data_IF_622900542733
#
_entry.id   IF_622900542733
#
_cell.length_a   1.000
_cell.length_b   1.000
_cell.length_c   1.000
_cell.angle_alpha   90.00
_cell.angle_beta   90.00
_cell.angle_gamma   90.00
#
_symmetry.space_group_name_H-M   'P 1'
#
loop_
_entity.id
_entity.type
_entity.pdbx_description
1 polymer ?
2 non-polymer ?
3 non-polymer ?
4 water ?
#
# COMPACT_ATOMS: atom_id res chain seq x y z
N UNK A 1 -0.52 -11.10 0.12
CA UNK A 1 -1.36 -11.30 1.31
C UNK A 1 -1.42 -12.76 1.68
N UNK A 2 -1.09 -13.07 2.94
CA UNK A 2 -1.17 -14.42 3.46
C UNK A 2 -2.49 -14.57 4.18
N UNK A 3 -3.19 -15.69 3.98
CA UNK A 3 -4.39 -15.96 4.75
C UNK A 3 -5.62 -15.21 4.31
N UNK A 4 -5.61 -14.59 3.15
CA UNK A 4 -6.74 -13.89 2.59
C UNK A 4 -7.46 -14.71 1.54
N UNK A 5 -8.29 -14.01 0.77
CA UNK A 5 -9.13 -14.62 -0.25
C UNK A 5 -9.17 -13.70 -1.47
N UNK A 6 -9.62 -14.27 -2.61
CA UNK A 6 -9.72 -13.53 -3.86
C UNK A 6 -10.66 -12.36 -3.67
N UNK A 7 -10.22 -11.16 -4.09
CA UNK A 7 -11.12 -10.03 -4.12
C UNK A 7 -12.14 -10.22 -5.24
N UNK A 8 -13.30 -9.62 -5.08
CA UNK A 8 -14.26 -9.61 -6.18
C UNK A 8 -13.88 -8.54 -7.20
N UNK A 9 -14.27 -8.76 -8.47
CA UNK A 9 -14.01 -7.78 -9.52
C UNK A 9 -14.65 -6.45 -9.13
N UNK A 10 -13.86 -5.38 -9.17
CA UNK A 10 -14.39 -4.07 -8.83
C UNK A 10 -14.47 -3.75 -7.34
N UNK A 11 -14.01 -4.65 -6.47
CA UNK A 11 -14.25 -4.48 -5.06
C UNK A 11 -13.36 -3.43 -4.43
N UNK A 12 -12.13 -3.27 -4.90
CA UNK A 12 -11.16 -2.33 -4.30
C UNK A 12 -10.63 -1.42 -5.40
N UNK A 13 -11.48 -0.55 -5.95
CA UNK A 13 -11.13 0.15 -7.19
C UNK A 13 -10.06 1.22 -7.05
N UNK A 14 -9.59 1.48 -5.82
CA UNK A 14 -8.48 2.38 -5.54
C UNK A 14 -7.14 1.66 -5.49
N UNK A 15 -7.16 0.32 -5.52
CA UNK A 15 -5.91 -0.45 -5.52
C UNK A 15 -5.25 -0.38 -6.90
N UNK A 16 -3.95 -0.04 -6.92
CA UNK A 16 -3.14 0.10 -8.11
C UNK A 16 -1.98 -0.91 -8.02
N UNK A 17 -1.57 -1.43 -9.18
CA UNK A 17 -0.37 -2.27 -9.29
C UNK A 17 0.75 -1.53 -10.03
N UNK A 18 1.94 -1.49 -9.40
CA UNK A 18 3.12 -0.83 -9.93
C UNK A 18 4.11 -1.89 -10.42
N UNK A 19 4.40 -1.87 -11.73
CA UNK A 19 5.33 -2.75 -12.40
C UNK A 19 6.62 -2.01 -12.71
N UNK A 20 7.76 -2.63 -12.46
CA UNK A 20 9.06 -2.05 -12.76
C UNK A 20 9.66 -2.74 -13.97
N UNK A 21 10.33 -1.96 -14.81
CA UNK A 21 10.80 -2.42 -16.12
C UNK A 21 11.40 -3.83 -16.06
N UNK A 22 10.79 -4.76 -16.79
CA UNK A 22 11.32 -6.10 -16.93
C UNK A 22 11.14 -6.99 -15.72
N UNK A 23 10.33 -6.59 -14.74
CA UNK A 23 10.19 -7.34 -13.50
C UNK A 23 8.76 -7.66 -13.09
N UNK A 24 7.76 -7.18 -13.83
CA UNK A 24 6.43 -7.46 -13.38
C UNK A 24 6.03 -6.61 -12.18
N UNK A 25 4.97 -7.06 -11.52
CA UNK A 25 4.48 -6.38 -10.31
C UNK A 25 5.51 -6.37 -9.19
N UNK A 26 5.74 -5.19 -8.60
CA UNK A 26 6.71 -5.01 -7.53
C UNK A 26 6.07 -4.43 -6.27
N UNK A 27 5.20 -3.42 -6.41
CA UNK A 27 4.55 -2.80 -5.27
C UNK A 27 3.12 -2.38 -5.60
N UNK A 28 2.36 -2.12 -4.55
CA UNK A 28 1.03 -1.56 -4.67
C UNK A 28 1.04 -0.04 -4.50
N UNK A 29 -0.12 0.55 -4.73
CA UNK A 29 -0.35 1.97 -4.45
C UNK A 29 -1.86 2.17 -4.37
N UNK A 30 -2.26 3.40 -4.04
CA UNK A 30 -3.69 3.75 -3.99
C UNK A 30 -3.96 5.05 -4.75
N UNK A 31 -5.11 5.09 -5.40
CA UNK A 31 -5.58 6.25 -6.14
C UNK A 31 -6.25 7.25 -5.20
N UNK A 32 -5.79 8.49 -5.16
CA UNK A 32 -6.39 9.50 -4.28
C UNK A 32 -6.96 10.69 -5.04
N UNK A 33 -6.69 10.82 -6.35
CA UNK A 33 -7.24 11.84 -7.22
C UNK A 33 -7.02 11.34 -8.64
N UNK A 34 -7.42 12.09 -9.66
CA UNK A 34 -7.20 11.59 -11.01
C UNK A 34 -5.75 11.52 -11.39
N UNK A 35 -4.88 12.26 -10.70
CA UNK A 35 -3.49 12.40 -11.09
C UNK A 35 -2.48 11.82 -10.11
N UNK A 36 -2.89 11.41 -8.92
CA UNK A 36 -1.96 11.12 -7.84
C UNK A 36 -2.26 9.79 -7.18
N UNK A 37 -1.18 9.06 -6.86
CA UNK A 37 -1.21 7.83 -6.07
C UNK A 37 -0.41 8.01 -4.79
N UNK A 38 -0.81 7.27 -3.75
CA UNK A 38 0.00 7.10 -2.53
C UNK A 38 0.66 5.73 -2.56
N UNK A 39 1.94 5.66 -2.17
CA UNK A 39 2.65 4.40 -2.12
C UNK A 39 3.70 4.45 -1.00
N UNK A 40 4.61 3.47 -0.99
CA UNK A 40 5.68 3.38 0.01
C UNK A 40 7.00 3.86 -0.58
N UNK A 41 7.70 4.73 0.16
CA UNK A 41 9.01 5.22 -0.29
C UNK A 41 9.97 4.09 -0.62
N UNK A 42 9.95 3.02 0.18
CA UNK A 42 11.01 2.03 0.06
C UNK A 42 10.94 1.28 -1.28
N UNK A 43 9.81 1.37 -1.97
CA UNK A 43 9.67 0.72 -3.27
C UNK A 43 10.50 1.40 -4.35
N UNK A 44 10.93 2.66 -4.12
CA UNK A 44 11.47 3.55 -5.16
C UNK A 44 12.92 3.92 -4.88
N UNK A 45 13.60 3.05 -4.13
CA UNK A 45 15.02 3.19 -3.79
C UNK A 45 15.87 2.34 -4.72
N UNK A 46 16.88 2.97 -5.35
CA UNK A 46 17.85 2.20 -6.11
C UNK A 46 18.41 1.09 -5.26
N UNK A 47 18.58 -0.08 -5.86
CA UNK A 47 19.02 -1.21 -5.06
C UNK A 47 19.38 -2.34 -6.01
N UNK A 48 20.51 -2.99 -5.73
CA UNK A 48 21.05 -4.01 -6.61
C UNK A 48 21.32 -3.45 -8.01
N UNK A 49 21.50 -2.14 -8.09
CA UNK A 49 21.81 -1.52 -9.36
C UNK A 49 20.63 -1.24 -10.25
N UNK A 50 19.44 -1.80 -9.96
CA UNK A 50 18.25 -1.40 -10.70
C UNK A 50 17.75 -0.08 -10.15
N UNK A 51 17.37 0.82 -11.05
CA UNK A 51 17.07 2.22 -10.72
C UNK A 51 15.58 2.38 -10.42
N UNK A 52 15.17 1.81 -9.27
CA UNK A 52 13.80 1.92 -8.81
C UNK A 52 13.37 3.36 -8.57
N UNK A 53 14.34 4.28 -8.38
CA UNK A 53 14.03 5.68 -8.21
C UNK A 53 13.71 6.40 -9.52
N UNK A 54 13.93 5.74 -10.68
CA UNK A 54 13.70 6.35 -11.99
C UNK A 54 12.23 6.27 -12.37
N UNK A 55 11.48 7.37 -12.31
CA UNK A 55 10.04 7.26 -12.59
C UNK A 55 9.73 6.71 -13.97
N UNK A 56 10.65 6.84 -14.95
CA UNK A 56 10.40 6.36 -16.30
C UNK A 56 10.43 4.84 -16.41
N UNK A 57 10.89 4.14 -15.37
CA UNK A 57 10.97 2.69 -15.40
C UNK A 57 9.82 2.04 -14.64
N UNK A 58 8.70 2.75 -14.48
CA UNK A 58 7.51 2.22 -13.84
C UNK A 58 6.30 2.34 -14.76
N UNK A 59 5.40 1.38 -14.62
CA UNK A 59 4.09 1.42 -15.24
C UNK A 59 3.07 1.14 -14.15
N UNK A 60 2.04 1.97 -14.07
CA UNK A 60 0.96 1.75 -13.13
C UNK A 60 -0.24 1.16 -13.86
N UNK A 61 -0.86 0.13 -13.27
CA UNK A 61 -2.10 -0.45 -13.78
C UNK A 61 -3.23 -0.13 -12.82
N UNK A 62 -4.21 0.65 -13.29
CA UNK A 62 -5.40 0.96 -12.51
C UNK A 62 -6.54 0.11 -13.03
N UNK A 63 -7.46 -0.27 -12.14
CA UNK A 63 -8.60 -1.09 -12.55
C UNK A 63 -8.23 -2.53 -12.81
N UNK A 64 -7.07 -2.98 -12.32
CA UNK A 64 -6.60 -4.34 -12.56
C UNK A 64 -7.15 -5.30 -11.52
N UNK A 65 -7.49 -6.50 -11.98
CA UNK A 65 -7.92 -7.60 -11.12
C UNK A 65 -6.95 -8.76 -11.13
N UNK A 66 -6.45 -9.13 -12.32
CA UNK A 66 -5.65 -10.32 -12.56
C UNK A 66 -4.37 -9.94 -13.29
N UNK A 67 -3.22 -10.22 -12.68
CA UNK A 67 -1.92 -9.88 -13.27
C UNK A 67 -1.68 -10.54 -14.63
N UNK A 68 -2.32 -11.68 -14.89
CA UNK A 68 -2.20 -12.35 -16.19
C UNK A 68 -3.18 -11.79 -17.23
N UNK A 69 -3.97 -10.77 -16.88
CA UNK A 69 -4.97 -10.18 -17.77
C UNK A 69 -4.89 -8.65 -17.73
N UNK A 70 -3.75 -8.11 -18.15
CA UNK A 70 -3.51 -6.68 -18.01
C UNK A 70 -4.12 -5.86 -19.14
N UNK A 71 -4.70 -6.52 -20.14
CA UNK A 71 -5.44 -5.86 -21.21
C UNK A 71 -6.93 -6.14 -21.10
N UNK A 72 -7.39 -6.45 -19.89
CA UNK A 72 -8.80 -6.71 -19.63
C UNK A 72 -9.62 -5.43 -19.73
N UNK A 73 -10.92 -5.54 -19.98
CA UNK A 73 -11.76 -4.33 -20.02
C UNK A 73 -11.70 -3.61 -18.69
N UNK A 74 -11.59 -2.28 -18.74
CA UNK A 74 -11.57 -1.48 -17.54
C UNK A 74 -10.19 -1.13 -17.01
N UNK A 75 -9.14 -1.82 -17.46
CA UNK A 75 -7.79 -1.49 -17.04
C UNK A 75 -7.33 -0.20 -17.71
N UNK A 76 -6.76 0.71 -16.92
CA UNK A 76 -6.07 1.89 -17.41
C UNK A 76 -4.58 1.83 -17.10
N UNK A 77 -3.76 1.88 -18.14
CA UNK A 77 -2.30 1.83 -17.99
C UNK A 77 -1.70 3.24 -18.07
N UNK A 78 -0.78 3.55 -17.16
CA UNK A 78 -0.21 4.90 -17.04
C UNK A 78 1.28 4.87 -16.70
N UNK A 79 2.02 5.79 -17.30
CA UNK A 79 3.38 6.04 -16.88
C UNK A 79 3.41 7.10 -15.79
N UNK A 80 4.53 7.15 -15.06
CA UNK A 80 4.71 8.10 -13.98
C UNK A 80 5.50 9.30 -14.46
N UNK A 81 5.02 10.49 -14.08
CA UNK A 81 5.73 11.75 -14.31
C UNK A 81 6.80 11.96 -13.28
N UNK A 82 6.52 11.57 -12.03
CA UNK A 82 7.49 11.80 -10.98
C UNK A 82 7.09 11.03 -9.73
N UNK A 83 8.11 10.79 -8.89
CA UNK A 83 7.99 10.13 -7.60
C UNK A 83 8.46 11.13 -6.55
N UNK A 84 7.59 11.43 -5.59
CA UNK A 84 7.96 12.31 -4.48
C UNK A 84 8.12 11.45 -3.22
N UNK A 85 9.37 11.19 -2.83
CA UNK A 85 9.65 10.39 -1.64
C UNK A 85 9.66 11.30 -0.44
N UNK A 86 9.18 10.80 0.71
CA UNK A 86 9.11 11.68 1.86
C UNK A 86 10.52 12.13 2.24
N UNK A 87 10.74 13.40 2.58
CA UNK A 87 12.13 13.85 2.80
C UNK A 87 12.79 13.22 4.01
N UNK A 88 12.02 12.76 4.99
CA UNK A 88 12.52 12.11 6.19
C UNK A 88 12.55 10.59 6.09
N UNK A 89 12.26 10.00 4.93
CA UNK A 89 12.38 8.55 4.78
C UNK A 89 13.79 8.10 5.08
N UNK A 90 13.90 7.04 5.89
CA UNK A 90 15.19 6.44 6.28
C UNK A 90 15.20 4.99 5.82
N UNK A 91 16.17 4.63 4.97
CA UNK A 91 16.11 3.31 4.35
C UNK A 91 16.67 2.20 5.21
N UNK A 92 17.19 2.52 6.41
CA UNK A 92 17.64 1.55 7.41
C UNK A 92 16.54 1.22 8.42
N UNK A 93 15.82 2.23 8.89
CA UNK A 93 14.73 2.09 9.86
C UNK A 93 13.35 2.00 9.23
N UNK A 94 13.21 2.46 8.00
CA UNK A 94 11.93 2.59 7.32
C UNK A 94 10.98 3.58 7.97
N UNK A 95 11.48 4.50 8.79
CA UNK A 95 10.68 5.63 9.24
C UNK A 95 10.28 6.48 8.04
N UNK A 96 9.07 7.05 8.12
CA UNK A 96 8.48 7.90 7.07
C UNK A 96 8.42 7.20 5.72
N UNK A 97 7.90 5.97 5.73
CA UNK A 97 7.85 5.15 4.51
C UNK A 97 6.59 5.51 3.74
N UNK A 98 6.68 6.58 2.94
CA UNK A 98 5.56 7.04 2.13
C UNK A 98 6.09 7.82 0.94
N UNK A 99 5.36 7.73 -0.17
CA UNK A 99 5.70 8.40 -1.41
C UNK A 99 4.43 8.72 -2.18
N UNK A 100 4.55 9.72 -3.04
CA UNK A 100 3.45 10.20 -3.88
C UNK A 100 3.86 10.06 -5.34
N UNK A 101 3.00 9.45 -6.15
CA UNK A 101 3.33 9.16 -7.54
C UNK A 101 2.37 9.93 -8.43
N UNK A 102 2.93 10.74 -9.34
CA UNK A 102 2.14 11.55 -10.26
C UNK A 102 1.99 10.81 -11.59
N UNK A 103 0.74 10.59 -12.02
CA UNK A 103 0.45 9.95 -13.28
C UNK A 103 0.69 10.90 -14.46
N UNK A 104 1.14 10.33 -15.59
CA UNK A 104 1.46 11.14 -16.78
C UNK A 104 0.20 11.78 -17.36
N UNK A 105 -0.92 11.08 -17.29
CA UNK A 105 -2.21 11.54 -17.77
C UNK A 105 -3.25 11.06 -16.77
N UNK A 106 -4.34 11.81 -16.59
CA UNK A 106 -5.28 11.47 -15.52
C UNK A 106 -6.03 10.17 -15.77
N UNK A 107 -6.40 9.52 -14.67
CA UNK A 107 -7.30 8.39 -14.74
C UNK A 107 -8.71 8.89 -14.99
N UNK A 108 -9.55 8.02 -15.55
CA UNK A 108 -10.98 8.30 -15.69
C UNK A 108 -11.74 7.41 -14.72
N UNK A 109 -12.49 8.01 -13.82
CA UNK A 109 -13.18 7.19 -12.83
C UNK A 109 -14.23 6.32 -13.53
N UNK A 110 -14.37 5.09 -13.03
CA UNK A 110 -15.23 4.06 -13.59
C UNK A 110 -15.66 3.14 -12.45
N UNK A 111 -16.42 2.10 -12.80
CA UNK A 111 -16.78 1.10 -11.80
C UNK A 111 -15.55 0.40 -11.24
N UNK A 112 -14.48 0.30 -12.05
CA UNK A 112 -13.27 -0.37 -11.61
C UNK A 112 -12.14 0.57 -11.20
N UNK A 113 -12.29 1.89 -11.39
CA UNK A 113 -11.25 2.87 -11.04
C UNK A 113 -11.88 4.01 -10.26
N UNK A 114 -11.59 4.09 -8.96
CA UNK A 114 -12.18 5.10 -8.08
C UNK A 114 -11.18 5.46 -6.99
N UNK A 115 -11.19 6.71 -6.53
CA UNK A 115 -10.28 7.10 -5.46
C UNK A 115 -10.80 6.68 -4.10
N UNK A 116 -9.86 6.65 -3.14
CA UNK A 116 -10.17 6.41 -1.72
C UNK A 116 -10.00 7.72 -0.95
N UNK A 117 -10.89 7.94 0.02
CA UNK A 117 -10.85 9.17 0.82
C UNK A 117 -9.66 9.21 1.75
N UNK A 118 -9.01 10.43 1.83
CA UNK A 118 -7.95 10.61 2.83
C UNK A 118 -8.54 10.93 4.19
N UNK A 119 -7.93 10.44 5.27
CA UNK A 119 -8.29 10.91 6.62
C UNK A 119 -7.66 12.26 6.89
N UNK A 120 -8.40 13.15 7.58
CA UNK A 120 -7.73 14.38 8.02
C UNK A 120 -6.76 14.07 9.17
N UNK A 121 -5.99 15.09 9.56
CA UNK A 121 -4.91 14.90 10.55
C UNK A 121 -5.40 14.45 11.92
N UNK A 122 -6.67 14.70 12.25
CA UNK A 122 -7.22 14.34 13.55
C UNK A 122 -7.86 12.96 13.58
N UNK A 123 -7.90 12.27 12.44
CA UNK A 123 -8.62 11.01 12.35
C UNK A 123 -7.90 9.92 13.12
N UNK A 124 -8.66 9.12 13.87
CA UNK A 124 -8.11 8.04 14.68
C UNK A 124 -8.64 6.70 14.17
N UNK A 125 -7.77 5.71 14.18
CA UNK A 125 -8.10 4.29 13.95
C UNK A 125 -7.70 3.55 15.22
N UNK A 126 -8.62 3.33 16.15
CA UNK A 126 -8.24 2.85 17.49
C UNK A 126 -7.79 1.40 17.48
N UNK A 127 -6.95 1.06 18.47
CA UNK A 127 -6.54 -0.32 18.63
C UNK A 127 -7.79 -1.18 18.75
N UNK A 128 -7.78 -2.31 18.05
CA UNK A 128 -8.92 -3.19 18.00
C UNK A 128 -9.76 -3.09 16.75
N UNK A 129 -9.71 -1.97 16.03
CA UNK A 129 -10.54 -1.78 14.84
C UNK A 129 -10.15 -2.75 13.73
N UNK A 130 -11.15 -3.41 13.14
CA UNK A 130 -10.95 -4.27 11.99
C UNK A 130 -10.93 -3.45 10.71
N UNK A 131 -9.88 -3.63 9.93
CA UNK A 131 -9.68 -2.93 8.66
C UNK A 131 -9.12 -3.93 7.65
N UNK A 132 -8.99 -3.50 6.40
CA UNK A 132 -8.67 -4.41 5.30
C UNK A 132 -7.33 -4.08 4.67
N UNK A 133 -6.60 -5.12 4.26
CA UNK A 133 -5.39 -4.98 3.44
C UNK A 133 -5.60 -5.76 2.15
N UNK A 134 -5.09 -5.24 1.05
CA UNK A 134 -5.25 -5.83 -0.27
C UNK A 134 -3.91 -5.76 -1.03
N UNK A 135 -3.69 -6.70 -1.94
CA UNK A 135 -2.53 -6.61 -2.79
C UNK A 135 -2.31 -7.89 -3.59
N UNK A 136 -1.28 -7.83 -4.43
CA UNK A 136 -0.84 -8.95 -5.25
C UNK A 136 0.46 -9.55 -4.72
N UNK A 137 0.79 -9.29 -3.46
CA UNK A 137 1.98 -9.82 -2.84
C UNK A 137 1.94 -11.32 -2.66
N UNK A 138 3.07 -11.85 -2.15
CA UNK A 138 3.20 -13.28 -1.87
C UNK A 138 2.07 -13.75 -0.97
N UNK A 139 1.65 -15.00 -1.14
CA UNK A 139 0.64 -15.59 -0.29
C UNK A 139 1.20 -16.53 0.76
N UNK A 140 2.51 -16.75 0.74
CA UNK A 140 3.27 -17.37 1.83
C UNK A 140 4.63 -16.72 1.88
N UNK A 141 5.25 -16.66 3.06
CA UNK A 141 6.60 -16.15 3.14
C UNK A 141 7.49 -17.07 2.32
N UNK A 142 8.29 -16.49 1.43
CA UNK A 142 9.12 -17.30 0.56
C UNK A 142 8.40 -17.91 -0.62
N UNK A 143 7.20 -17.43 -0.94
CA UNK A 143 6.42 -17.94 -2.04
C UNK A 143 6.37 -16.99 -3.22
N UNK A 144 5.28 -16.99 -3.96
CA UNK A 144 5.16 -16.16 -5.15
C UNK A 144 3.88 -15.33 -5.07
N UNK A 145 3.84 -14.28 -5.89
CA UNK A 145 2.70 -13.38 -5.86
C UNK A 145 1.41 -14.06 -6.28
N UNK A 146 0.32 -13.40 -5.96
CA UNK A 146 -1.01 -13.84 -6.38
C UNK A 146 -1.32 -13.18 -7.71
N UNK A 147 -1.84 -13.98 -8.65
CA UNK A 147 -2.34 -13.41 -9.90
C UNK A 147 -3.59 -12.56 -9.65
N UNK A 148 -4.54 -13.08 -8.86
CA UNK A 148 -5.76 -12.36 -8.56
C UNK A 148 -5.58 -11.58 -7.26
N UNK A 149 -6.03 -10.33 -7.28
CA UNK A 149 -5.97 -9.46 -6.10
C UNK A 149 -6.54 -10.16 -4.88
N UNK A 150 -5.80 -10.08 -3.78
CA UNK A 150 -6.18 -10.70 -2.51
C UNK A 150 -6.66 -9.65 -1.53
N UNK A 151 -7.53 -10.08 -0.60
CA UNK A 151 -8.00 -9.21 0.47
C UNK A 151 -7.91 -9.97 1.78
N UNK A 152 -7.60 -9.24 2.85
CA UNK A 152 -7.63 -9.79 4.19
C UNK A 152 -8.03 -8.78 5.24
N UNK A 153 -8.86 -9.22 6.19
CA UNK A 153 -9.29 -8.40 7.30
C UNK A 153 -8.34 -8.63 8.48
N UNK A 154 -7.89 -7.52 9.10
CA UNK A 154 -6.86 -7.52 10.13
C UNK A 154 -7.25 -6.46 11.15
N UNK A 155 -6.63 -6.48 12.34
CA UNK A 155 -6.97 -5.55 13.40
C UNK A 155 -5.82 -4.63 13.81
N UNK A 156 -6.17 -3.37 14.10
CA UNK A 156 -5.18 -2.43 14.62
C UNK A 156 -4.69 -2.93 15.97
N UNK A 157 -3.36 -2.90 16.16
CA UNK A 157 -2.73 -3.33 17.41
C UNK A 157 -2.38 -2.11 18.26
N UNK A 158 -2.46 -2.28 19.58
CA UNK A 158 -2.03 -1.23 20.50
C UNK A 158 -0.58 -0.86 20.23
N UNK A 159 -0.26 0.45 20.30
CA UNK A 159 1.08 0.90 19.93
C UNK A 159 2.14 0.41 20.91
N UNK A 160 1.83 0.37 22.21
CA UNK A 160 2.80 -0.16 23.18
C UNK A 160 3.07 -1.64 22.94
N UNK A 161 2.03 -2.42 22.70
CA UNK A 161 2.20 -3.81 22.32
C UNK A 161 3.09 -3.94 21.08
N UNK A 162 2.78 -3.14 20.04
CA UNK A 162 3.56 -3.14 18.80
C UNK A 162 5.05 -2.90 19.09
N UNK A 163 5.36 -1.86 19.87
CA UNK A 163 6.75 -1.57 20.22
C UNK A 163 7.42 -2.74 20.91
N UNK A 164 6.73 -3.39 21.85
CA UNK A 164 7.37 -4.46 22.61
C UNK A 164 7.53 -5.71 21.77
N UNK A 165 6.66 -5.91 20.78
CA UNK A 165 6.76 -7.10 19.93
C UNK A 165 7.87 -6.97 18.91
N UNK A 166 8.22 -5.75 18.52
CA UNK A 166 9.25 -5.48 17.52
C UNK A 166 10.20 -4.46 18.14
N UNK A 167 11.00 -4.90 19.09
CA UNK A 167 11.70 -3.94 19.93
C UNK A 167 12.71 -3.14 19.15
N UNK A 168 12.83 -1.87 19.53
CA UNK A 168 13.77 -0.91 18.94
C UNK A 168 13.49 -0.64 17.45
N UNK A 169 12.25 -0.87 16.98
CA UNK A 169 11.95 -0.74 15.55
C UNK A 169 10.71 0.08 15.23
N UNK A 170 9.88 0.41 16.20
CA UNK A 170 8.61 1.06 15.94
C UNK A 170 8.74 2.55 16.25
N UNK A 171 8.41 3.40 15.28
CA UNK A 171 8.34 4.83 15.54
C UNK A 171 6.91 5.29 15.54
N UNK A 172 6.66 6.56 15.88
CA UNK A 172 5.29 7.08 15.87
C UNK A 172 4.69 7.21 14.48
N UNK A 173 5.48 7.11 13.41
CA UNK A 173 4.93 7.10 12.05
C UNK A 173 4.31 5.75 11.67
N UNK A 174 4.54 4.72 12.49
CA UNK A 174 4.16 3.35 12.20
C UNK A 174 2.98 2.88 13.07
N UNK A 175 2.21 1.93 12.54
CA UNK A 175 1.17 1.19 13.26
C UNK A 175 1.28 -0.29 12.92
N UNK A 176 1.12 -1.14 13.93
CA UNK A 176 1.00 -2.60 13.73
C UNK A 176 -0.46 -2.93 13.47
N UNK A 177 -0.71 -3.78 12.46
CA UNK A 177 -2.05 -4.24 12.12
C UNK A 177 -1.93 -5.70 11.68
N UNK A 178 -2.81 -6.53 12.22
CA UNK A 178 -2.83 -7.94 11.90
C UNK A 178 -3.56 -8.67 13.00
N UNK A 179 -2.99 -9.80 13.43
CA UNK A 179 -3.46 -10.58 14.58
C UNK A 179 -2.24 -11.06 15.35
N UNK A 180 -2.36 -11.06 16.67
CA UNK A 180 -1.24 -11.59 17.43
C UNK A 180 -1.09 -13.09 17.26
N UNK A 181 -2.14 -13.78 16.80
CA UNK A 181 -2.07 -15.19 16.43
C UNK A 181 -1.64 -15.39 14.98
N UNK A 182 -1.16 -14.33 14.32
CA UNK A 182 -0.68 -14.45 12.95
C UNK A 182 -1.78 -14.83 11.96
N UNK A 183 -1.41 -15.63 10.97
CA UNK A 183 -2.39 -16.23 10.09
C UNK A 183 -2.83 -15.36 8.92
N UNK A 184 -3.11 -14.08 9.15
CA UNK A 184 -3.46 -13.11 8.11
C UNK A 184 -2.50 -11.93 8.19
N UNK A 185 -1.89 -11.57 7.08
CA UNK A 185 -0.86 -10.54 7.06
C UNK A 185 -0.58 -10.17 5.62
N UNK A 186 -0.06 -8.95 5.42
CA UNK A 186 0.51 -8.66 4.11
C UNK A 186 1.91 -9.28 4.00
N UNK A 187 2.51 -9.19 2.81
CA UNK A 187 3.80 -9.83 2.53
C UNK A 187 4.46 -9.10 1.36
N UNK A 188 5.64 -9.60 0.96
CA UNK A 188 6.41 -9.00 -0.12
C UNK A 188 5.55 -8.77 -1.35
N UNK A 189 5.61 -7.56 -1.88
CA UNK A 189 4.82 -7.17 -3.03
C UNK A 189 3.50 -6.49 -2.69
N UNK A 190 3.05 -6.55 -1.44
CA UNK A 190 1.92 -5.74 -1.00
C UNK A 190 2.34 -4.34 -0.59
N UNK A 191 3.63 -4.14 -0.37
CA UNK A 191 4.14 -2.84 0.04
C UNK A 191 3.60 -1.70 -0.83
N UNK A 192 3.29 -0.57 -0.19
CA UNK A 192 2.79 0.61 -0.88
C UNK A 192 1.29 0.61 -1.08
N UNK A 193 0.62 -0.54 -0.89
CA UNK A 193 -0.83 -0.62 -1.02
C UNK A 193 -1.53 -0.09 0.21
N UNK A 194 -2.84 0.13 0.07
CA UNK A 194 -3.65 0.74 1.13
C UNK A 194 -4.16 -0.23 2.18
N UNK A 195 -4.25 0.29 3.39
CA UNK A 195 -5.21 -0.15 4.39
C UNK A 195 -6.53 0.55 4.14
N UNK A 196 -7.58 -0.23 3.91
CA UNK A 196 -8.91 0.32 3.67
C UNK A 196 -9.78 0.13 4.91
N UNK A 197 -10.23 1.23 5.50
CA UNK A 197 -11.09 1.19 6.68
C UNK A 197 -12.51 1.44 6.23
N UNK A 198 -13.35 0.42 6.40
CA UNK A 198 -14.75 0.45 6.03
C UNK A 198 -15.56 0.71 7.27
N UNK A 199 -16.29 1.83 7.28
CA UNK A 199 -17.26 2.09 8.34
C UNK A 199 -18.65 1.63 7.89
N UNK A 201 -21.34 2.96 8.11
CA UNK A 201 -22.21 3.86 7.35
C UNK A 201 -21.79 3.91 5.91
N UNK A 202 -20.90 2.99 5.53
CA UNK A 202 -20.47 2.87 4.16
C UNK A 202 -19.47 3.89 3.68
N UNK A 203 -18.78 4.57 4.59
CA UNK A 203 -17.68 5.44 4.20
C UNK A 203 -16.39 4.66 4.34
N UNK A 204 -15.45 4.93 3.44
CA UNK A 204 -14.17 4.22 3.43
C UNK A 204 -13.05 5.25 3.44
N UNK A 205 -12.10 5.05 4.36
CA UNK A 205 -10.94 5.89 4.50
C UNK A 205 -9.70 5.05 4.32
N UNK A 206 -8.67 5.62 3.71
CA UNK A 206 -7.38 4.96 3.74
C UNK A 206 -6.73 5.18 5.10
N UNK A 207 -6.40 4.10 5.82
CA UNK A 207 -5.85 4.24 7.16
C UNK A 207 -4.33 4.29 7.17
N UNK A 208 -3.69 3.69 6.17
CA UNK A 208 -2.24 3.58 6.20
C UNK A 208 -1.75 2.93 4.92
N UNK A 209 -0.43 2.69 4.89
CA UNK A 209 0.29 2.16 3.74
C UNK A 209 1.09 0.95 4.18
N UNK A 210 0.99 -0.16 3.44
CA UNK A 210 1.82 -1.34 3.73
C UNK A 210 3.29 -0.96 3.67
N UNK A 211 4.04 -1.27 4.74
CA UNK A 211 5.44 -0.85 4.85
C UNK A 211 6.41 -2.02 5.01
N UNK A 212 6.31 -2.82 6.08
CA UNK A 212 7.28 -3.90 6.31
C UNK A 212 6.74 -4.87 7.35
N UNK A 213 7.49 -5.96 7.54
CA UNK A 213 7.20 -6.95 8.55
C UNK A 213 8.39 -7.84 8.79
N UNK A 214 8.38 -8.48 9.95
CA UNK A 214 9.38 -9.49 10.29
C UNK A 214 8.81 -10.83 9.81
N UNK A 215 9.18 -11.24 8.60
CA UNK A 215 8.53 -12.39 7.95
C UNK A 215 7.11 -12.01 7.54
N UNK A 216 6.23 -13.01 7.43
CA UNK A 216 4.83 -12.77 7.08
C UNK A 216 3.94 -13.76 7.81
N UNK A 217 2.93 -13.23 8.50
CA UNK A 217 1.87 -13.99 9.16
C UNK A 217 2.36 -14.81 10.35
N UNK A 218 3.57 -14.54 10.86
CA UNK A 218 4.04 -15.16 12.09
C UNK A 218 3.27 -14.70 13.32
N UNK A 219 3.21 -15.57 14.32
CA UNK A 219 2.64 -15.20 15.60
C UNK A 219 3.45 -14.09 16.26
N UNK A 220 2.75 -13.16 16.89
CA UNK A 220 3.34 -12.03 17.62
C UNK A 220 4.29 -11.20 16.75
N UNK A 221 4.05 -11.16 15.43
CA UNK A 221 4.84 -10.35 14.51
C UNK A 221 3.91 -9.74 13.47
N UNK A 222 3.01 -8.85 13.90
CA UNK A 222 2.06 -8.27 12.96
C UNK A 222 2.74 -7.34 11.97
N UNK A 223 2.08 -7.17 10.82
CA UNK A 223 2.60 -6.26 9.81
C UNK A 223 2.66 -4.83 10.30
N UNK A 224 3.60 -4.06 9.72
CA UNK A 224 3.84 -2.67 10.11
C UNK A 224 3.48 -1.78 8.91
N UNK A 225 2.76 -0.69 9.21
CA UNK A 225 2.13 0.17 8.23
C UNK A 225 2.41 1.62 8.59
N UNK A 226 2.55 2.46 7.57
CA UNK A 226 2.67 3.90 7.78
C UNK A 226 1.31 4.51 8.08
N UNK A 227 1.23 5.33 9.14
CA UNK A 227 0.01 6.01 9.56
C UNK A 227 -0.31 7.21 8.66
N UNK A 228 -1.46 7.21 8.02
CA UNK A 228 -1.72 8.20 6.97
C UNK A 228 -2.17 9.57 7.51
N UNK A 229 -2.95 9.65 8.59
CA UNK A 229 -3.38 10.98 9.06
C UNK A 229 -2.25 11.96 9.27
N UNK A 230 -1.10 11.47 9.76
CA UNK A 230 0.04 12.34 10.01
C UNK A 230 0.51 13.05 8.77
N UNK A 231 0.16 12.54 7.60
CA UNK A 231 0.72 13.07 6.36
C UNK A 231 -0.28 13.88 5.56
N UNK A 232 -1.43 14.25 6.15
CA UNK A 232 -2.45 14.93 5.34
C UNK A 232 -1.91 16.24 4.78
N UNK A 233 -1.19 17.02 5.58
CA UNK A 233 -0.74 18.31 5.11
C UNK A 233 0.41 18.17 4.12
N UNK A 234 1.26 17.17 4.29
CA UNK A 234 2.32 16.89 3.32
C UNK A 234 1.74 16.56 1.95
N UNK A 235 0.68 15.76 1.92
CA UNK A 235 0.01 15.43 0.67
C UNK A 235 -0.59 16.69 0.05
N UNK A 236 -1.31 17.47 0.84
CA UNK A 236 -1.89 18.71 0.32
C UNK A 236 -0.80 19.63 -0.23
N UNK A 237 0.29 19.81 0.51
CA UNK A 237 1.35 20.74 0.11
C UNK A 237 2.01 20.31 -1.19
N UNK A 238 2.21 19.01 -1.36
CA UNK A 238 3.01 18.54 -2.50
C UNK A 238 2.19 18.19 -3.73
N UNK A 239 0.88 17.91 -3.59
CA UNK A 239 0.04 17.51 -4.72
C UNK A 239 -1.17 18.38 -4.95
N UNK A 240 -1.58 19.19 -3.97
CA UNK A 240 -2.82 19.92 -4.00
C UNK A 240 -4.03 19.11 -3.61
N UNK A 241 -3.90 17.80 -3.39
CA UNK A 241 -5.05 16.96 -3.10
C UNK A 241 -5.34 17.03 -1.61
X LIG B 1 -11.99 -11.05 14.43
X LIG C 1 9.62 -8.18 3.87
X LIG C 1 8.23 -8.60 3.38
X LIG C 1 6.32 -8.16 4.97
X LIG C 1 14.30 -7.08 4.15
X LIG C 1 13.48 -6.10 6.22
X LIG C 1 10.09 -5.96 2.86
X LIG C 1 9.71 -6.65 3.96
X LIG C 1 9.53 -6.10 5.04
X LIG C 1 10.08 -4.49 2.92
X LIG C 1 10.67 -6.46 1.61
X LIG C 1 7.08 -7.75 3.88
X LIG C 1 5.21 -7.43 5.39
X LIG C 1 4.34 -7.94 6.48
X LIG C 1 4.89 -6.24 4.73
X LIG C 1 5.64 -5.82 3.65
X LIG C 1 6.72 -6.58 3.21
X LIG C 1 11.48 -3.93 2.78
X LIG C 1 12.54 -8.14 5.35
X LIG C 1 13.40 -8.12 4.27
X LIG C 1 14.34 -6.07 5.11
X LIG C 1 13.57 -5.08 7.29
X LIG C 1 12.42 -4.49 7.81
X LIG C 1 12.50 -3.57 8.85
X LIG C 1 13.73 -3.20 9.40
X LIG C 1 13.81 -2.15 10.47
X LIG C 1 12.12 -4.39 1.49
X LIG C 1 14.85 -3.81 8.87
X LIG C 1 14.80 -4.73 7.84
X LIG C 1 12.57 -7.15 6.32
X LIG C 1 13.82 -2.68 0.84
X LIG C 1 15.80 -1.17 0.40
X LIG C 1 15.07 0.10 0.78
X LIG C 1 15.85 -1.31 -1.12
X LIG C 1 17.22 -1.15 0.96
X LIG C 1 12.10 -5.91 1.40
X LIG C 1 16.06 -3.51 9.42
X LIG C 1 13.49 -3.86 1.44
X LIG C 1 15.13 -2.37 0.96
X LIG C 1 4.70 -9.01 7.14
X LIG C 1 3.22 -7.32 6.77
X LIG C 1 9.89 -8.75 5.20
X LIG C 1 13.00 -1.98 0.21
X LIG C 1 14.12 -2.69 11.74
X LIG C 1 11.32 -9.87 6.86
X LIG C 1 11.56 -10.37 4.44
X LIG C 1 11.33 -9.42 5.49
#
# INVERSE_FOLDING_TARGET
VVGGTDADEGEWPWQVSLHALGQGHICGASLISPNWLVSAAHCYIDDRGFRYSDPTQWTAFLGLHDQSQRSAPGVQERRLKRIISHPFFNDFTFDYDIALLELEKPAEYSSMVRPISLPDASHVFPAGKAIWVTGWGHTQYGGTGALILQKGEIRVINQTTCENLLPQQITPRMMCVGFLSGGVDSCQGDSGGPLSSVEADGRIFQAGVVSWGDGCAQRNKPGVYTRLPLFRDWIKENTGV
CL CL
MXH C11 C12 C14 C22 C24 N C O C1 C10 C13 C15 C16 C17 C18 C19 C2 C20 C21 C23 C25 C26 C27 C28 C29 C3 C30 C31 C32 C4 C5 C6 C7 C8 C9 F N1 N2 N3 N4 N5 O1 O2 O3 O4 S
#
